data_IF_704320704630
#
_entry.id   IF_704320704630
#
_cell.length_a   1.000
_cell.length_b   1.000
_cell.length_c   1.000
_cell.angle_alpha   90.00
_cell.angle_beta   90.00
_cell.angle_gamma   90.00
#
_symmetry.space_group_name_H-M   'P 1'
#
loop_
_entity.id
_entity.type
_entity.pdbx_description
1 polymer ?
#
# COMPACT_ATOMS: atom_id res chain seq x y z
N UNK A 1 5.10 -12.89 -3.94
CA UNK A 1 3.40 -12.54 -3.81
C UNK A 1 3.33 -11.15 -4.65
N UNK A 2 2.14 -10.95 -5.22
CA UNK A 2 1.55 -9.78 -5.90
C UNK A 2 1.43 -8.96 -4.96
N UNK A 3 1.65 -7.42 -5.51
CA UNK A 3 0.68 -6.56 -4.13
C UNK A 3 -0.70 -6.81 -4.56
N UNK A 4 -1.35 -7.43 -5.30
CA UNK A 4 -2.83 -7.84 -5.23
C UNK A 4 -3.21 -8.72 -4.06
N UNK A 5 -2.23 -10.04 -4.08
CA UNK A 5 -1.87 -10.94 -3.34
C UNK A 5 -1.84 -10.42 -1.71
N UNK A 6 -1.16 -9.42 -1.91
CA UNK A 6 -0.56 -8.79 -0.60
C UNK A 6 -1.82 -8.40 0.28
N UNK A 7 -2.40 -7.32 -0.60
CA UNK A 7 -3.69 -6.35 -0.35
C UNK A 7 -5.15 -7.70 -0.37
N UNK A 8 -5.48 -8.04 -0.83
CA UNK A 8 -6.43 -9.74 -0.26
C UNK A 8 -6.31 -10.00 0.97
N UNK A 9 -4.64 -10.51 1.28
CA UNK A 9 -4.22 -11.12 2.56
C UNK A 9 -4.64 -9.53 3.85
N UNK A 10 -4.70 -8.75 3.15
CA UNK A 10 -4.59 -7.39 4.35
C UNK A 10 -6.25 -7.88 4.50
N UNK A 11 -6.94 -7.49 3.97
CA UNK A 11 -8.70 -7.78 3.72
C UNK A 11 -9.15 -8.54 4.19
N UNK A 12 -8.63 -9.98 3.80
CA UNK A 12 -8.79 -11.21 4.86
C UNK A 12 -8.52 -11.28 6.43
N UNK A 13 -7.45 -10.63 6.76
CA UNK A 13 -6.85 -10.57 8.57
C UNK A 13 -8.41 -9.66 8.68
N UNK A 14 -8.75 -8.75 7.92
CA UNK A 14 -9.40 -7.57 8.32
C UNK A 14 -11.13 -8.36 8.66
N UNK A 15 -11.06 -9.24 8.00
CA UNK A 15 -12.81 -9.82 7.79
C UNK A 15 -12.59 -11.16 8.60
N UNK A 16 -11.81 -11.31 9.41
CA UNK A 16 -11.29 -12.56 10.52
C UNK A 16 -10.74 -11.95 11.34
N UNK A 17 -10.42 -10.58 12.37
CA UNK A 17 -10.62 -9.70 13.37
C UNK A 17 -11.33 -10.74 14.25
N UNK A 18 -10.77 -10.44 15.49
CA UNK A 18 -11.62 -11.05 16.87
C UNK A 18 -10.83 -10.43 17.89
N UNK A 19 -11.49 -10.77 19.10
CA UNK A 19 -10.92 -10.25 19.90
C UNK A 19 -9.99 -10.84 20.74
N UNK A 20 -9.80 -12.01 20.19
CA UNK A 20 -8.17 -12.71 20.58
C UNK A 20 -7.25 -11.93 19.44
N UNK A 21 -7.33 -11.78 18.53
CA UNK A 21 -6.01 -10.72 17.55
C UNK A 21 -5.92 -9.30 17.87
N UNK A 22 -6.81 -8.38 18.50
CA UNK A 22 -7.14 -7.42 18.53
C UNK A 22 -6.29 -6.64 19.13
N UNK A 23 -5.05 -6.91 19.45
CA UNK A 23 -3.73 -6.22 19.87
C UNK A 23 -2.84 -6.04 18.78
N UNK A 24 -2.84 -7.01 17.75
CA UNK A 24 -1.95 -7.85 16.54
C UNK A 24 -2.57 -7.49 15.41
N UNK A 25 -4.18 -7.35 14.95
CA UNK A 25 -4.45 -7.75 13.58
C UNK A 25 -4.22 -6.18 13.09
N UNK A 26 -4.25 -5.55 13.47
CA UNK A 26 -4.32 -3.92 12.88
C UNK A 26 -2.88 -3.49 12.37
N UNK A 27 -1.71 -4.34 13.32
CA UNK A 27 0.02 -4.26 12.85
C UNK A 27 -0.01 -4.78 11.49
N UNK A 28 -0.44 -6.02 11.48
CA UNK A 28 -0.20 -7.13 10.41
C UNK A 28 -1.17 -6.60 9.32
N UNK A 29 -2.20 -6.24 9.25
CA UNK A 29 -2.68 -5.47 8.02
C UNK A 29 -2.49 -4.26 8.01
N UNK A 30 -1.70 -3.33 8.72
CA UNK A 30 -0.58 -2.01 7.53
C UNK A 30 0.58 -2.34 7.13
N UNK A 31 1.08 -3.60 8.10
CA UNK A 31 2.22 -4.19 7.40
C UNK A 31 2.49 -5.08 6.13
N UNK A 32 1.40 -5.36 5.94
CA UNK A 32 0.67 -6.48 4.48
C UNK A 32 0.54 -5.23 3.54
N UNK A 33 -0.74 -4.46 3.89
CA UNK A 33 -0.89 -3.40 3.17
C UNK A 33 0.08 -2.33 2.45
N UNK A 34 1.35 -2.08 3.41
CA UNK A 34 2.46 -0.81 2.93
C UNK A 34 3.41 -1.85 2.25
N UNK A 35 3.72 -3.11 2.43
CA UNK A 35 4.71 -3.89 1.63
C UNK A 35 3.72 -3.93 -0.28
N UNK A 36 2.61 -3.64 -0.19
CA UNK A 36 1.84 -3.77 -1.86
C UNK A 36 2.00 -2.52 -2.23
N UNK A 37 1.66 -1.34 -1.25
CA UNK A 37 1.89 0.01 -1.93
C UNK A 37 3.59 0.05 -1.92
N UNK A 38 4.76 -0.36 -1.88
CA UNK A 38 6.06 -0.45 -1.90
C UNK A 38 6.22 -1.53 -3.25
N UNK A 39 5.86 -2.32 -2.97
CA UNK A 39 5.82 -3.35 -4.07
C UNK A 39 5.63 -2.80 -5.45
N UNK A 40 4.19 -1.90 -5.12
CA UNK A 40 3.21 -1.50 -6.35
C UNK A 40 4.18 -0.36 -7.15
N UNK A 41 4.52 0.82 -6.15
CA UNK A 41 5.71 1.47 -6.82
C UNK A 41 6.93 1.42 -7.31
N UNK A 42 7.47 0.80 -6.66
CA UNK A 42 9.11 0.06 -6.80
C UNK A 42 8.54 -0.47 -8.80
N UNK A 43 7.60 -1.28 -9.08
CA UNK A 43 6.94 -1.95 -10.08
C UNK A 43 7.16 0.14 -10.65
N UNK A 44 6.33 0.81 -10.13
CA UNK A 44 6.03 2.00 -11.76
C UNK A 44 7.51 2.38 -11.81
N UNK A 45 8.06 2.69 -10.64
CA UNK A 45 9.13 3.54 -11.18
C UNK A 45 10.21 2.68 -11.78
N UNK A 46 10.37 1.46 -12.08
CA UNK A 46 11.13 0.72 -12.75
C UNK A 46 10.52 0.73 -13.75
N UNK A 47 9.16 0.97 -14.12
CA UNK A 47 9.21 1.39 -15.23
C UNK A 47 9.48 2.56 -16.24
N UNK A 48 10.06 3.47 -15.47
CA UNK A 48 9.70 5.10 -16.11
C UNK A 48 10.61 5.36 -15.41
N UNK A 49 11.60 5.05 -14.17
CA UNK A 49 13.34 5.62 -14.59
C UNK A 49 13.40 4.75 -13.51
N UNK A 50 14.28 3.48 -14.22
CA UNK A 50 14.93 2.47 -14.02
C UNK A 50 15.76 2.38 -13.19
N UNK A 51 16.52 3.32 -13.16
CA UNK A 51 17.61 3.89 -12.07
C UNK A 51 17.79 3.87 -10.93
N UNK A 52 16.21 4.21 -10.56
CA UNK A 52 15.67 4.29 -9.46
C UNK A 52 15.15 3.46 -8.43
N UNK A 53 15.04 2.21 -9.27
CA UNK A 53 14.16 1.06 -8.28
C UNK A 53 14.72 1.02 -6.69
N UNK A 54 16.54 0.81 -6.92
CA UNK A 54 17.04 0.07 -5.75
C UNK A 54 17.36 1.68 -4.96
N UNK A 55 16.49 2.86 -4.92
CA UNK A 55 16.90 3.78 -3.96
C UNK A 55 15.50 3.58 -3.09
N UNK A 56 15.74 4.54 -1.48
CA UNK A 56 15.06 4.21 -0.98
C UNK A 56 13.68 4.60 -0.98
N UNK A 57 12.25 4.09 -0.52
CA UNK A 57 11.04 4.07 -0.56
C UNK A 57 10.66 5.81 -0.59
N UNK A 58 11.64 6.84 0.05
CA UNK A 58 11.07 8.23 0.31
C UNK A 58 11.12 8.93 -1.50
N UNK A 59 12.36 7.77 -1.74
CA UNK A 59 12.81 8.97 -3.15
C UNK A 59 12.31 7.98 -4.46
N UNK A 60 11.58 7.20 -3.63
CA UNK A 60 10.90 6.69 -5.00
C UNK A 60 9.26 7.51 -5.09
N UNK A 61 8.75 7.65 -4.35
CA UNK A 61 7.54 8.50 -3.60
C UNK A 61 7.61 9.77 -4.19
N UNK A 62 9.08 10.60 -3.88
CA UNK A 62 9.04 11.94 -4.87
C UNK A 62 8.75 11.55 -6.18
N UNK A 63 10.03 10.39 -6.97
CA UNK A 63 9.99 10.14 -8.22
C UNK A 63 8.21 9.68 -9.09
N UNK A 64 6.88 9.20 -7.92
CA UNK A 64 6.17 8.41 -8.41
C UNK A 64 5.05 10.19 -8.68
N UNK A 65 5.46 11.12 -7.14
CA UNK A 65 4.86 11.92 -7.82
C UNK A 65 5.31 13.05 -9.31
N UNK A 66 6.31 13.17 -9.09
CA UNK A 66 7.16 13.87 -10.48
C UNK A 66 6.42 13.05 -11.88
N UNK A 67 6.43 11.76 -11.86
CA UNK A 67 6.31 10.93 -13.20
C UNK A 67 4.44 10.71 -13.30
N UNK A 68 3.96 10.54 -12.35
CA UNK A 68 2.73 10.14 -12.51
C UNK A 68 2.00 11.14 -13.31
N UNK A 69 0.92 10.76 -14.22
CA UNK A 69 -0.51 11.27 -14.76
C UNK A 69 -1.63 11.68 -14.16
N UNK A 70 -1.74 11.02 -12.62
CA UNK A 70 -2.30 11.15 -11.42
C UNK A 70 -2.30 11.65 -10.56
N UNK A 71 -1.86 13.29 -10.41
CA UNK A 71 -0.94 13.91 -9.32
C UNK A 71 -1.97 13.61 -8.21
N UNK A 72 -3.54 13.54 -7.77
CA UNK A 72 -4.36 13.53 -7.05
C UNK A 72 -3.73 11.71 -6.42
N UNK A 73 -4.05 11.08 -7.01
CA UNK A 73 -3.69 9.45 -6.36
C UNK A 73 -2.87 9.19 -6.34
N UNK A 74 -1.59 9.82 -6.42
CA UNK A 74 -0.09 10.02 -6.62
C UNK A 74 -0.07 10.55 -4.91
N UNK A 75 -0.46 11.66 -4.74
CA UNK A 75 -0.86 12.07 -3.16
C UNK A 75 -1.10 11.14 -1.72
N UNK A 76 -2.34 10.37 -2.36
CA UNK A 76 -3.03 10.02 -1.63
C UNK A 76 -2.20 8.62 -1.49
N UNK A 77 -1.20 8.26 -2.15
CA UNK A 77 -0.77 7.02 -2.28
C UNK A 77 0.40 7.68 -1.22
N UNK A 78 1.05 8.32 -1.19
CA UNK A 78 2.11 8.66 -0.27
C UNK A 78 1.77 9.13 0.84
N UNK A 79 0.38 9.38 0.89
CA UNK A 79 -0.43 9.71 2.56
C UNK A 79 -0.18 8.37 3.19
N UNK A 80 -0.85 7.58 2.01
CA UNK A 80 -1.21 6.32 2.65
C UNK A 80 0.12 5.53 2.96
N UNK A 81 1.13 5.51 2.56
CA UNK A 81 2.18 4.97 2.71
C UNK A 81 2.82 5.48 3.98
N UNK A 82 2.60 6.56 4.68
CA UNK A 82 3.31 7.59 5.28
C UNK A 82 2.04 6.72 7.09
N UNK A 83 0.81 6.70 6.80
CA UNK A 83 -0.30 6.35 7.57
C UNK A 83 0.61 4.68 8.07
N UNK A 84 0.41 3.95 6.67
CA UNK A 84 0.63 2.69 7.41
C UNK A 84 1.90 2.11 7.76
N UNK A 85 2.87 3.16 7.04
CA UNK A 85 4.38 3.09 8.61
C UNK A 85 4.14 3.19 9.91
N UNK A 86 3.37 4.18 10.16
CA UNK A 86 3.23 4.33 11.38
C UNK A 86 2.27 3.69 12.22
N UNK A 87 0.98 3.24 11.45
CA UNK A 87 0.32 2.10 11.80
C UNK A 87 1.05 1.00 12.40
N UNK A 88 1.97 0.18 11.42
CA UNK A 88 2.93 -0.43 11.66
C UNK A 88 3.60 -0.52 13.10
N UNK A 89 3.96 0.23 13.42
CA UNK A 89 4.34 1.12 14.59
C UNK A 89 4.19 1.37 15.77
N UNK A 90 2.96 1.27 15.80
CA UNK A 90 2.16 1.83 16.84
C UNK A 90 2.29 0.64 18.28
N UNK A 91 2.41 1.40 19.24
CA UNK A 91 2.57 0.39 20.47
C UNK A 91 1.08 0.59 20.91
N UNK A 92 1.58 -1.07 21.98
CA UNK A 92 0.04 -0.84 22.94
C UNK A 92 -0.80 -0.28 23.97
N UNK A 93 0.38 0.96 24.21
CA UNK A 93 -0.28 2.33 25.01
C UNK A 93 -0.79 3.03 23.59
N UNK A 94 -0.66 3.02 22.26
CA UNK A 94 -1.42 3.85 21.81
C UNK A 94 -2.61 3.57 20.82
N UNK A 95 -3.31 4.62 20.20
CA UNK A 95 -4.66 3.79 20.00
C UNK A 95 -4.10 3.22 18.53
N UNK A 96 -4.75 2.14 18.25
CA UNK A 96 -5.01 1.44 17.09
C UNK A 96 -5.58 2.29 15.53
N UNK A 97 -4.86 2.09 14.45
CA UNK A 97 -5.86 2.58 13.65
C UNK A 97 -7.28 2.05 13.27
N UNK A 98 -8.51 2.88 13.49
CA UNK A 98 -9.68 2.47 13.57
C UNK A 98 -9.75 1.31 11.54
N UNK A 99 -10.32 0.59 12.16
CA UNK A 99 -11.11 0.29 10.96
C UNK A 99 -11.36 0.31 9.52
N UNK A 100 -12.05 1.51 9.67
CA UNK A 100 -12.30 2.80 8.54
C UNK A 100 -11.22 3.28 7.75
N UNK A 101 -10.42 4.12 8.80
CA UNK A 101 -9.40 4.27 8.59
C UNK A 101 -8.68 3.25 7.62
N UNK A 102 -7.90 2.00 7.92
CA UNK A 102 -7.21 1.02 7.34
C UNK A 102 -8.08 0.32 6.19
N UNK A 103 -9.50 0.39 5.85
CA UNK A 103 -9.94 0.01 4.64
C UNK A 103 -10.07 1.40 3.67
N UNK A 104 -9.47 2.78 4.07
CA UNK A 104 -9.48 3.69 3.25
C UNK A 104 -8.57 3.79 3.10
N UNK A 105 -7.27 3.19 3.53
CA UNK A 105 -5.62 3.54 2.62
C UNK A 105 -5.63 2.22 1.67
N UNK A 106 -6.57 1.06 2.24
CA UNK A 106 -6.25 -0.34 1.49
C UNK A 106 -7.08 0.43 0.59
N UNK A 107 -7.64 0.68 0.18
CA UNK A 107 -8.56 1.08 -0.99
C UNK A 107 -8.02 2.09 -2.20
N UNK A 108 -7.19 2.88 -1.49
CA UNK A 108 -6.22 3.67 -2.00
C UNK A 108 -5.07 2.70 -2.70
N UNK A 109 -4.51 2.14 -1.84
CA UNK A 109 -3.65 0.99 -2.44
C UNK A 109 -4.20 0.46 -3.66
N UNK A 110 -5.33 -0.37 -3.57
CA UNK A 110 -6.31 -0.63 -4.73
C UNK A 110 -6.12 -0.24 -5.45
N UNK A 111 -6.88 0.78 -5.49
CA UNK A 111 -6.97 2.03 -6.92
C UNK A 111 -5.61 2.17 -7.47
N UNK A 112 -4.85 2.46 -6.76
CA UNK A 112 -3.06 2.58 -7.31
C UNK A 112 -2.66 1.41 -8.35
N UNK A 113 -2.82 0.45 -7.48
CA UNK A 113 -2.61 -1.00 -8.29
C UNK A 113 -3.43 -1.17 -9.42
N UNK A 114 -4.62 -0.78 -9.61
CA UNK A 114 -5.23 -0.78 -10.70
C UNK A 114 -4.58 -0.14 -11.52
N UNK A 115 -4.64 1.22 -11.37
CA UNK A 115 -4.04 2.19 -12.15
C UNK A 115 -2.98 1.50 -12.99
N UNK A 116 -1.78 1.25 -12.27
CA UNK A 116 -0.25 1.29 -12.83
C UNK A 116 -0.18 -0.16 -13.18
N UNK A 117 -1.04 -1.22 -13.00
CA UNK A 117 -1.46 -2.46 -13.64
C UNK A 117 -1.78 -2.52 -14.99
N UNK A 118 -0.40 -2.64 -15.89
CA UNK A 118 -0.68 -3.25 -17.53
C UNK A 118 -2.16 -4.04 -17.75
N UNK A 119 -2.95 -3.60 -18.56
CA UNK A 119 -3.85 -4.57 -18.79
C UNK A 119 -3.46 -6.46 -19.26
N UNK A 120 -3.96 -7.23 -18.99
CA UNK A 120 -3.90 -8.22 -19.55
C UNK A 120 -3.70 -7.72 -20.81
N UNK A 121 -2.94 -8.72 -22.12
CA UNK A 121 -2.80 -9.27 -23.28
C UNK A 121 -3.39 -10.04 -23.61
N UNK A 122 -4.86 -9.74 -24.93
CA UNK A 122 -5.82 -10.48 -24.90
C UNK A 122 -5.76 -10.78 -26.08
N UNK A 123 -5.24 -11.92 -26.47
CA UNK A 123 -4.57 -12.77 -27.98
C UNK A 123 -6.04 -12.90 -28.87
N UNK A 124 -6.17 -12.68 -29.87
CA UNK A 124 -7.22 -13.56 -30.55
C UNK A 124 -6.59 -13.54 -31.87
#
# INVERSE_FOLDING_TARGET
MTPRQLLAQARGLIAQRDVATEGVWPRCVAFLARQAVEASVTSFVDRHAPGLRDTPMRAQLIALTALSNRPELARRVVYAWHALSEATHYHAYELAPAVAELEGWIDTVGTFIDAVTPAPITER
#
